data_IF_403797940656
#
_entry.id   IF_403797940656
#
_cell.length_a   1.000
_cell.length_b   1.000
_cell.length_c   1.000
_cell.angle_alpha   90.00
_cell.angle_beta   90.00
_cell.angle_gamma   90.00
#
_symmetry.space_group_name_H-M   'P 1'
#
loop_
_entity.id
_entity.type
_entity.pdbx_description
1 polymer ?
#
# COMPACT_ATOMS: atom_id res chain seq x y z
N UNK A 1 -106.50 -52.53 38.53
CA UNK A 1 -106.01 -52.46 37.00
C UNK A 1 -106.17 -51.48 36.26
N UNK A 2 -105.17 -50.90 35.24
CA UNK A 2 -103.88 -50.90 35.77
C UNK A 2 -102.73 -49.97 35.90
N UNK A 3 -102.03 -50.01 36.40
CA UNK A 3 -100.83 -49.02 36.57
C UNK A 3 -100.03 -48.42 35.89
N UNK A 4 -99.55 -47.25 35.76
CA UNK A 4 -98.61 -46.78 34.70
C UNK A 4 -98.18 -45.42 35.29
N UNK A 5 -96.51 -45.62 35.64
CA UNK A 5 -95.37 -44.96 36.54
C UNK A 5 -95.42 -43.18 35.82
N UNK A 6 -93.94 -42.64 37.41
CA UNK A 6 -94.31 -41.16 36.56
C UNK A 6 -93.18 -41.06 35.97
N UNK A 7 -92.84 -39.84 35.10
CA UNK A 7 -91.59 -39.63 34.02
C UNK A 7 -91.34 -38.39 34.98
N UNK A 8 -89.92 -38.96 35.77
CA UNK A 8 -89.07 -38.47 36.43
C UNK A 8 -88.10 -37.69 34.65
N UNK A 9 -88.20 -36.32 34.85
CA UNK A 9 -87.43 -35.26 33.80
C UNK A 9 -85.85 -35.34 34.69
N UNK A 10 -84.84 -35.91 35.10
CA UNK A 10 -83.47 -35.46 35.47
C UNK A 10 -82.59 -35.91 33.85
N UNK A 11 -81.90 -34.72 33.91
CA UNK A 11 -80.52 -35.25 33.12
C UNK A 11 -80.57 -34.76 31.54
N UNK A 12 -80.52 -33.55 31.22
CA UNK A 12 -79.65 -33.14 29.59
C UNK A 12 -78.85 -31.79 30.08
N UNK A 13 -77.90 -32.19 30.94
CA UNK A 13 -76.28 -31.08 30.78
C UNK A 13 -75.39 -32.28 31.15
N UNK A 14 -74.99 -32.76 30.39
CA UNK A 14 -73.07 -33.39 30.25
C UNK A 14 -73.05 -34.16 29.01
N UNK A 15 -73.22 -33.24 27.84
CA UNK A 15 -72.86 -33.68 26.31
C UNK A 15 -71.89 -32.89 25.44
N UNK A 16 -70.83 -31.66 25.68
CA UNK A 16 -70.52 -30.27 25.24
C UNK A 16 -68.73 -30.28 25.40
N UNK A 17 -68.45 -31.14 27.24
CA UNK A 17 -66.95 -30.72 27.10
C UNK A 17 -65.98 -32.07 26.41
N UNK A 18 -66.48 -33.24 25.64
CA UNK A 18 -65.31 -34.43 25.42
C UNK A 18 -65.03 -34.38 24.00
N UNK A 19 -65.94 -32.99 23.26
CA UNK A 19 -65.53 -32.63 22.01
C UNK A 19 -64.66 -31.37 21.81
N UNK A 20 -64.14 -30.65 22.75
CA UNK A 20 -64.06 -29.43 23.00
C UNK A 20 -62.16 -29.53 23.27
N UNK A 21 -62.21 -31.10 24.37
CA UNK A 21 -60.37 -31.33 24.92
C UNK A 21 -60.15 -32.74 23.74
N UNK A 22 -60.71 -32.86 22.51
CA UNK A 22 -60.00 -33.58 21.40
C UNK A 22 -59.61 -32.58 20.51
N UNK A 23 -60.92 -31.96 20.11
CA UNK A 23 -60.12 -30.33 19.22
C UNK A 23 -58.88 -29.98 20.08
N UNK A 24 -58.84 -29.42 21.18
CA UNK A 24 -58.09 -28.52 21.93
C UNK A 24 -56.67 -29.45 21.94
N UNK A 25 -56.75 -30.58 22.10
CA UNK A 25 -55.46 -31.73 22.21
C UNK A 25 -55.05 -32.00 20.97
N UNK A 26 -55.70 -31.81 19.69
CA UNK A 26 -54.87 -32.05 18.65
C UNK A 26 -54.32 -30.76 17.62
N UNK A 27 -54.83 -29.70 18.09
CA UNK A 27 -53.99 -28.30 17.57
C UNK A 27 -53.02 -28.52 18.71
N UNK A 28 -52.87 -28.59 19.88
CA UNK A 28 -51.77 -28.47 20.79
C UNK A 28 -50.11 -29.30 20.00
N UNK A 29 -50.31 -30.73 19.38
CA UNK A 29 -49.94 -31.81 19.15
C UNK A 29 -49.54 -31.05 17.42
N UNK A 30 -50.72 -30.66 17.30
CA UNK A 30 -50.25 -30.11 15.46
C UNK A 30 -49.16 -28.93 16.10
N UNK A 31 -49.32 -28.07 16.38
CA UNK A 31 -48.56 -26.37 16.78
C UNK A 31 -47.29 -27.04 17.27
N UNK A 32 -46.77 -28.00 18.02
CA UNK A 32 -45.67 -28.88 18.62
C UNK A 32 -45.10 -29.04 17.68
N UNK A 33 -46.12 -30.06 16.80
CA UNK A 33 -44.89 -30.63 15.55
C UNK A 33 -44.52 -29.65 14.25
N UNK A 34 -44.95 -28.47 14.17
CA UNK A 34 -44.61 -27.58 13.35
C UNK A 34 -43.60 -26.70 13.99
N UNK A 35 -43.76 -25.95 14.90
CA UNK A 35 -42.54 -25.20 16.08
C UNK A 35 -41.54 -26.00 15.91
N UNK A 36 -41.29 -27.50 16.25
CA UNK A 36 -40.19 -28.12 16.36
C UNK A 36 -39.78 -28.41 15.06
N UNK A 37 -40.48 -28.44 13.55
CA UNK A 37 -39.61 -28.95 12.44
C UNK A 37 -39.57 -27.45 11.80
N UNK A 38 -39.67 -26.37 12.63
CA UNK A 38 -39.27 -25.10 12.18
C UNK A 38 -38.16 -24.76 12.84
N UNK A 39 -37.69 -24.97 14.33
CA UNK A 39 -36.69 -25.18 15.09
C UNK A 39 -35.67 -25.75 14.21
N UNK A 40 -35.65 -26.88 13.41
CA UNK A 40 -34.74 -27.80 13.07
C UNK A 40 -34.72 -27.17 11.99
N UNK A 41 -35.20 -27.04 10.84
CA UNK A 41 -34.99 -25.83 9.90
C UNK A 41 -34.14 -24.86 10.04
N UNK A 42 -34.30 -23.79 11.06
CA UNK A 42 -33.86 -22.98 11.84
C UNK A 42 -32.05 -23.14 12.42
N UNK A 43 -31.68 -24.39 13.01
CA UNK A 43 -31.08 -24.72 13.27
C UNK A 43 -30.27 -25.07 12.26
N UNK A 44 -30.14 -25.72 10.94
CA UNK A 44 -29.76 -26.16 10.51
C UNK A 44 -29.24 -24.84 9.26
N UNK A 45 -30.17 -24.27 9.10
CA UNK A 45 -29.70 -22.92 8.12
C UNK A 45 -28.87 -21.97 8.88
N UNK A 46 -28.83 -21.37 9.84
CA UNK A 46 -28.03 -20.94 11.26
C UNK A 46 -26.69 -21.63 11.39
N UNK A 47 -26.21 -23.60 11.14
CA UNK A 47 -25.67 -23.75 11.09
C UNK A 47 -25.22 -23.51 9.45
N UNK A 48 -25.05 -23.56 8.21
CA UNK A 48 -24.70 -23.19 7.13
C UNK A 48 -24.63 -21.87 6.80
N UNK A 49 -25.12 -21.08 7.38
CA UNK A 49 -25.28 -19.09 7.39
C UNK A 49 -23.86 -19.09 8.09
N UNK A 50 -23.60 -19.66 9.31
CA UNK A 50 -22.55 -19.44 10.39
C UNK A 50 -20.85 -20.04 9.46
N UNK A 51 -20.99 -21.23 8.85
CA UNK A 51 -19.94 -22.11 7.86
C UNK A 51 -19.82 -20.45 6.82
N UNK A 52 -20.95 -19.87 6.03
CA UNK A 52 -20.36 -19.23 4.68
C UNK A 52 -20.00 -18.10 5.28
N UNK A 53 -20.14 -17.39 6.71
CA UNK A 53 -19.90 -16.39 7.36
C UNK A 53 -18.63 -16.23 7.31
N UNK A 54 -18.11 -17.83 8.27
CA UNK A 54 -17.04 -18.04 8.28
C UNK A 54 -15.94 -17.92 7.34
N UNK A 55 -16.28 -18.51 6.72
CA UNK A 55 -15.42 -18.43 5.00
C UNK A 55 -15.29 -17.10 4.35
N UNK A 56 -16.50 -16.61 4.39
CA UNK A 56 -16.80 -15.01 4.01
C UNK A 56 -15.19 -14.06 4.83
N UNK A 57 -15.50 -13.96 6.23
CA UNK A 57 -14.13 -13.56 6.84
C UNK A 57 -12.59 -13.73 6.87
N UNK A 58 -12.37 -15.43 6.69
CA UNK A 58 -11.20 -15.66 6.04
C UNK A 58 -10.68 -15.24 4.94
N UNK A 59 -11.72 -15.41 3.66
CA UNK A 59 -11.53 -14.55 2.45
C UNK A 59 -11.27 -12.36 2.26
N UNK A 60 -12.25 -12.46 3.10
CA UNK A 60 -11.96 -11.11 3.22
C UNK A 60 -10.17 -10.31 4.29
N UNK A 61 -10.14 -11.35 5.27
CA UNK A 61 -8.84 -11.04 5.97
C UNK A 61 -7.49 -11.02 5.04
N UNK A 62 -7.77 -12.10 3.61
CA UNK A 62 -6.54 -12.64 3.06
C UNK A 62 -6.69 -11.21 1.97
N UNK A 63 -8.04 -11.09 1.59
CA UNK A 63 -7.84 -9.82 0.87
C UNK A 63 -7.19 -8.58 1.25
N UNK A 64 -7.38 -8.51 2.34
CA UNK A 64 -7.44 -7.18 3.08
C UNK A 64 -5.71 -7.12 3.27
N UNK A 65 -5.16 -8.55 3.50
CA UNK A 65 -3.50 -8.57 3.26
C UNK A 65 -2.90 -7.83 2.31
N UNK A 66 -3.55 -8.25 1.20
CA UNK A 66 -3.43 -8.38 -0.14
C UNK A 66 -3.06 -7.04 -0.41
N UNK A 67 -3.75 -5.99 -0.65
CA UNK A 67 -4.32 -4.71 -0.30
C UNK A 67 -3.55 -4.43 0.27
N UNK A 68 -2.88 -4.70 1.93
CA UNK A 68 -2.37 -3.88 2.96
C UNK A 68 -0.75 -4.01 1.75
N UNK A 69 -0.44 -4.42 1.60
CA UNK A 69 0.79 -5.35 1.04
C UNK A 69 1.38 -4.48 -0.54
N UNK A 70 0.26 -4.57 -1.42
CA UNK A 70 0.17 -3.26 -2.03
C UNK A 70 0.65 -1.75 -1.83
N UNK A 71 -0.37 -1.14 -0.54
CA UNK A 71 -0.15 -0.19 -0.06
C UNK A 71 1.45 0.35 0.65
N UNK A 72 2.04 -0.95 0.95
CA UNK A 72 3.28 -1.00 1.56
C UNK A 72 3.93 -0.76 0.09
N UNK A 73 3.92 -1.21 -0.66
CA UNK A 73 4.67 -1.28 -2.11
C UNK A 73 4.58 0.42 -2.91
N UNK A 74 3.94 0.65 -2.63
CA UNK A 74 3.34 2.42 -3.06
C UNK A 74 4.27 3.06 -2.19
N UNK A 75 4.18 3.13 -0.70
CA UNK A 75 4.85 4.02 0.07
C UNK A 75 6.52 3.53 -0.07
N UNK A 76 6.81 2.39 -0.67
CA UNK A 76 7.86 2.06 -0.60
C UNK A 76 9.07 3.08 -1.67
N UNK A 77 8.05 2.62 -2.85
CA UNK A 77 8.31 3.31 -4.32
C UNK A 77 8.40 5.02 -4.25
N UNK A 78 8.68 5.58 -2.93
CA UNK A 78 8.79 7.04 -2.96
C UNK A 78 9.84 7.61 -3.83
N UNK A 79 10.65 6.67 -3.90
CA UNK A 79 12.21 7.16 -5.06
C UNK A 79 12.34 7.10 -6.34
N UNK A 80 11.15 7.18 -7.42
CA UNK A 80 10.88 7.09 -8.53
C UNK A 80 10.31 8.40 -8.71
N UNK A 81 11.10 8.53 -9.88
CA UNK A 81 10.73 10.20 -10.34
C UNK A 81 9.65 9.77 -11.71
N UNK A 82 8.95 8.98 -12.31
CA UNK A 82 8.10 8.68 -12.70
C UNK A 82 6.80 8.54 -12.00
N UNK A 83 6.09 9.34 -11.83
CA UNK A 83 4.94 9.12 -11.43
C UNK A 83 3.49 8.52 -11.90
N UNK A 84 3.58 8.43 -13.09
CA UNK A 84 2.88 7.63 -13.87
C UNK A 84 2.11 6.31 -13.32
N UNK A 85 3.35 5.30 -12.95
CA UNK A 85 3.45 4.08 -12.22
C UNK A 85 2.55 4.49 -11.09
N UNK A 86 3.16 5.12 -10.10
CA UNK A 86 2.54 5.26 -8.84
C UNK A 86 1.10 5.69 -9.08
N UNK A 87 0.95 6.41 -9.69
CA UNK A 87 -0.39 6.89 -9.47
C UNK A 87 -1.52 5.85 -10.41
N UNK A 88 -1.27 5.22 -10.98
CA UNK A 88 -1.75 3.85 -11.73
C UNK A 88 -2.13 3.27 -10.29
N UNK A 89 -1.20 2.95 -9.36
CA UNK A 89 -1.33 1.76 -8.81
C UNK A 89 -2.60 2.74 -7.83
N UNK A 90 -2.14 4.20 -6.70
CA UNK A 90 -2.81 4.79 -6.14
C UNK A 90 -4.38 4.68 -6.53
N UNK A 91 -4.80 4.95 -7.87
CA UNK A 91 -5.76 4.91 -8.18
C UNK A 91 -6.71 3.61 -8.23
N UNK A 92 -5.93 1.99 -7.86
CA UNK A 92 -6.91 0.87 -8.11
C UNK A 92 -6.50 0.86 -6.98
N UNK A 93 -5.72 1.14 -5.94
CA UNK A 93 -6.05 1.28 -4.39
C UNK A 93 -7.30 1.97 -3.90
N UNK A 94 -7.15 3.19 -4.07
CA UNK A 94 -8.45 3.95 -4.03
C UNK A 94 -9.73 3.29 -4.61
N UNK A 95 -9.82 2.72 -5.24
CA UNK A 95 -11.18 2.23 -5.78
C UNK A 95 -11.68 0.62 -5.08
N UNK A 96 -10.41 0.08 -4.98
CA UNK A 96 -10.16 -1.04 -3.45
C UNK A 96 -10.94 -0.82 -2.48
N UNK A 97 -9.83 -0.01 -1.48
CA UNK A 97 -10.97 0.76 -0.49
C UNK A 97 -12.30 1.07 -0.54
N UNK A 98 -12.56 1.11 -1.75
CA UNK A 98 -14.38 1.68 -1.23
C UNK A 98 -15.13 0.42 -1.40
N UNK A 99 -14.13 -0.55 -2.15
CA UNK A 99 -15.06 -1.65 -2.35
C UNK A 99 -15.02 -2.74 -0.76
N UNK A 100 -13.17 -2.44 0.04
CA UNK A 100 -13.18 -2.86 1.31
C UNK A 100 -14.52 -2.66 2.18
N UNK A 101 -15.10 -1.49 2.05
CA UNK A 101 -16.01 -0.47 3.51
C UNK A 101 -17.06 -1.56 3.37
N UNK A 102 -17.55 -1.69 1.72
CA UNK A 102 -18.94 -2.73 1.66
C UNK A 102 -18.69 -3.94 2.07
N UNK A 103 -17.98 -4.86 1.25
CA UNK A 103 -17.69 -6.07 2.04
C UNK A 103 -17.83 -6.37 3.28
N UNK A 104 -16.89 -5.23 3.64
CA UNK A 104 -17.06 -5.48 5.54
C UNK A 104 -18.46 -5.40 6.02
N UNK A 105 -19.17 -4.08 5.56
CA UNK A 105 -20.38 -3.80 6.04
C UNK A 105 -21.37 -5.03 5.63
N UNK A 106 -21.39 -5.36 4.31
CA UNK A 106 -21.82 -6.78 4.16
C UNK A 106 -21.54 -7.94 5.22
N UNK A 107 -20.48 -8.28 5.66
CA UNK A 107 -20.01 -9.54 6.37
C UNK A 107 -20.65 -8.86 8.25
N UNK A 108 -20.68 -7.97 8.61
CA UNK A 108 -21.11 -7.43 9.48
C UNK A 108 -22.91 -7.62 9.69
N UNK A 109 -23.52 -7.45 8.40
CA UNK A 109 -24.33 -7.31 8.32
C UNK A 109 -25.37 -9.23 8.45
N UNK A 110 -24.39 -10.12 8.16
CA UNK A 110 -24.70 -11.34 7.89
C UNK A 110 -24.68 -11.96 9.37
N UNK A 111 -23.71 -11.44 9.77
CA UNK A 111 -22.85 -12.00 11.52
C UNK A 111 -24.66 -10.88 12.03
N UNK A 112 -24.91 -9.84 12.06
CA UNK A 112 -26.22 -9.70 13.00
C UNK A 112 -27.40 -9.78 12.22
N UNK A 113 -27.70 -10.92 11.54
CA UNK A 113 -28.63 -11.39 11.20
C UNK A 113 -28.29 -13.04 11.73
N UNK A 114 -27.87 -13.58 11.72
CA UNK A 114 -27.18 -14.37 12.40
C UNK A 114 -28.01 -14.60 14.03
N UNK A 115 -26.89 -13.68 14.57
CA UNK A 115 -27.51 -12.90 15.49
C UNK A 115 -29.14 -12.82 16.85
N UNK A 116 -29.34 -12.32 15.16
CA UNK A 116 -31.10 -11.99 15.34
C UNK A 116 -31.79 -13.31 15.37
N UNK A 117 -31.45 -14.33 14.43
CA UNK A 117 -32.28 -15.52 13.99
C UNK A 117 -32.22 -15.93 15.52
N UNK A 118 -31.39 -16.10 16.07
CA UNK A 118 -30.46 -16.76 17.67
C UNK A 118 -31.75 -16.68 18.94
N UNK A 119 -32.36 -14.97 18.29
CA UNK A 119 -33.05 -14.46 19.55
C UNK A 119 -34.63 -14.99 19.31
N UNK A 120 -34.87 -15.72 18.13
CA UNK A 120 -36.29 -15.80 17.63
C UNK A 120 -37.05 -16.38 18.71
N UNK A 121 -38.63 -15.42 18.97
CA UNK A 121 -39.06 -16.40 19.48
C UNK A 121 -40.03 -18.18 19.20
N UNK A 122 -39.54 -18.72 20.60
CA UNK A 122 -39.97 -19.89 20.30
C UNK A 122 -41.62 -20.30 20.68
N UNK A 123 -42.21 -19.25 21.11
CA UNK A 123 -43.48 -19.73 21.18
C UNK A 123 -44.68 -20.50 20.33
N UNK A 124 -44.56 -21.32 20.91
CA UNK A 124 -45.91 -22.53 20.32
C UNK A 124 -47.06 -21.65 19.80
N UNK A 125 -47.45 -20.67 20.31
CA UNK A 125 -48.40 -19.26 19.50
C UNK A 125 -48.54 -18.89 18.14
N UNK A 126 -47.24 -19.16 17.76
CA UNK A 126 -46.80 -18.64 16.42
C UNK A 126 -46.89 -19.80 15.54
N UNK A 127 -47.05 -21.30 15.60
CA UNK A 127 -46.74 -21.86 15.14
C UNK A 127 -45.87 -22.00 14.36
N UNK A 128 -44.54 -21.87 14.49
CA UNK A 128 -43.27 -21.67 14.14
C UNK A 128 -42.99 -20.63 13.45
N UNK A 129 -44.08 -20.17 12.76
CA UNK A 129 -43.60 -18.40 11.62
C UNK A 129 -41.97 -17.89 11.84
N UNK A 130 -41.61 -17.19 12.84
CA UNK A 130 -40.91 -16.75 13.10
C UNK A 130 -39.74 -17.26 12.89
N UNK A 131 -39.44 -18.82 12.85
CA UNK A 131 -38.29 -19.76 12.59
C UNK A 131 -38.03 -19.65 11.59
N UNK A 132 -39.59 -20.22 10.66
CA UNK A 132 -39.31 -20.36 9.19
C UNK A 132 -38.67 -18.69 8.65
N UNK A 133 -39.06 -17.82 8.81
CA UNK A 133 -38.93 -16.85 8.26
C UNK A 133 -37.22 -16.14 8.50
N UNK A 134 -36.92 -16.51 9.87
CA UNK A 134 -35.47 -16.21 9.88
C UNK A 134 -34.45 -17.33 9.33
N UNK A 135 -35.24 -18.55 8.93
CA UNK A 135 -34.53 -19.61 8.29
C UNK A 135 -34.33 -19.47 6.75
N UNK A 136 -35.28 -18.37 6.23
CA UNK A 136 -35.22 -18.36 5.32
C UNK A 136 -34.46 -16.77 4.56
N UNK A 137 -34.19 -15.91 5.68
CA UNK A 137 -33.23 -15.27 5.82
C UNK A 137 -32.39 -15.67 5.74
N UNK A 138 -31.77 -16.29 6.56
CA UNK A 138 -29.93 -16.94 6.44
C UNK A 138 -30.18 -17.67 5.36
N UNK A 139 -30.82 -18.57 4.79
CA UNK A 139 -30.58 -19.30 3.50
C UNK A 139 -30.36 -17.87 2.17
N UNK A 140 -30.92 -16.76 2.52
CA UNK A 140 -30.34 -16.04 1.47
C UNK A 140 -29.35 -14.98 1.89
N UNK A 141 -28.32 -15.24 2.67
CA UNK A 141 -27.48 -14.58 2.73
C UNK A 141 -26.43 -14.83 1.54
N UNK A 142 -26.39 -13.79 0.65
CA UNK A 142 -24.84 -13.49 -0.51
C UNK A 142 -23.95 -12.72 -0.27
N UNK A 143 -22.72 -12.79 -0.72
CA UNK A 143 -21.70 -11.99 -0.21
C UNK A 143 -20.97 -11.51 -1.89
N UNK A 144 -21.57 -10.30 -2.46
CA UNK A 144 -22.13 -10.03 -3.84
C UNK A 144 -20.84 -8.71 -3.28
N UNK A 145 -20.71 -8.04 -2.57
CA UNK A 145 -19.60 -7.16 -2.06
C UNK A 145 -18.61 -7.33 -1.94
N UNK A 146 -18.33 -8.37 -1.40
CA UNK A 146 -16.93 -9.55 -1.11
C UNK A 146 -16.79 -9.90 -2.55
N UNK A 147 -17.53 -10.75 -3.42
CA UNK A 147 -17.24 -10.99 -4.83
C UNK A 147 -16.41 -9.53 -5.60
N UNK A 148 -16.95 -8.56 -5.29
CA UNK A 148 -16.46 -7.29 -5.97
C UNK A 148 -15.20 -7.34 -5.42
N UNK A 149 -14.96 -7.00 -3.94
CA UNK A 149 -13.42 -6.66 -3.67
C UNK A 149 -12.73 -7.91 -4.22
N UNK A 150 -13.05 -8.97 -4.55
CA UNK A 150 -11.94 -10.21 -4.89
C UNK A 150 -11.71 -9.53 -5.88
N UNK A 151 -12.66 -9.04 -7.41
CA UNK A 151 -12.14 -8.45 -8.44
C UNK A 151 -11.41 -7.54 -8.21
N UNK A 152 -11.29 -6.78 -7.27
CA UNK A 152 -10.65 -5.34 -7.21
C UNK A 152 -9.03 -5.83 -6.92
N UNK A 153 -9.12 -5.82 -6.09
CA UNK A 153 -7.76 -6.87 -5.19
C UNK A 153 -7.04 -7.67 -6.71
N UNK A 154 -7.35 -8.59 -7.04
CA UNK A 154 -7.02 -9.40 -7.97
C UNK A 154 -6.44 -7.96 -9.36
N UNK A 155 -7.45 -7.33 -9.26
CA UNK A 155 -6.88 -6.06 -10.74
C UNK A 155 -5.71 -5.56 -9.89
N UNK A 156 -5.12 -5.43 -8.71
CA UNK A 156 -4.19 -4.25 -8.51
C UNK A 156 -2.70 -5.32 -9.08
N UNK A 157 -2.83 -6.85 -9.73
CA UNK A 157 -2.07 -7.55 -9.88
C UNK A 157 -0.79 -6.44 -11.05
N UNK A 158 -1.13 -6.55 -11.69
CA UNK A 158 -0.65 -5.37 -13.22
C UNK A 158 0.00 -4.14 -12.97
N UNK A 159 -0.80 -3.57 -11.92
CA UNK A 159 0.05 -2.19 -11.51
C UNK A 159 0.90 -2.50 -10.56
N UNK A 160 0.81 -3.41 -9.71
CA UNK A 160 2.06 -3.59 -8.35
C UNK A 160 3.14 -4.40 -9.34
N UNK A 161 3.03 -5.50 -10.67
CA UNK A 161 4.19 -6.29 -11.30
C UNK A 161 4.75 -4.75 -12.21
N UNK A 162 3.97 -3.96 -12.17
CA UNK A 162 4.27 -2.32 -13.17
C UNK A 162 5.51 -1.67 -12.11
N UNK A 163 5.08 -1.93 -11.21
CA UNK A 163 5.53 -0.48 -9.94
C UNK A 163 7.18 -1.20 -9.41
N UNK A 164 6.61 -2.93 -9.73
CA UNK A 164 8.07 -3.68 -9.13
C UNK A 164 8.92 -3.35 -10.46
N UNK A 165 8.83 -3.70 -11.49
CA UNK A 165 9.66 -3.28 -12.61
C UNK A 165 10.31 -1.61 -12.70
N UNK A 166 9.37 -0.95 -12.67
CA UNK A 166 9.76 0.16 -12.19
C UNK A 166 10.87 0.73 -11.17
N UNK A 167 10.73 0.24 -10.36
CA UNK A 167 11.91 -0.22 -8.53
C UNK A 167 12.62 -0.86 -8.73
N UNK A 168 12.84 -1.72 -10.19
CA UNK A 168 14.18 -2.87 -10.62
C UNK A 168 14.77 -1.96 -12.14
N UNK A 169 14.11 -1.38 -12.69
CA UNK A 169 15.04 -0.50 -13.63
C UNK A 169 15.84 0.90 -12.78
N UNK A 170 15.03 1.52 -11.90
CA UNK A 170 15.94 2.45 -11.24
C UNK A 170 16.92 1.97 -10.49
N UNK A 171 16.97 0.86 -9.51
CA UNK A 171 17.97 0.35 -9.47
C UNK A 171 19.09 -0.41 -10.17
N UNK A 172 18.88 -0.62 -11.45
CA UNK A 172 19.70 -0.95 -12.89
C UNK A 172 20.46 0.53 -12.58
N UNK A 173 19.37 1.39 -13.09
CA UNK A 173 20.00 2.70 -13.38
C UNK A 173 21.05 3.61 -12.23
N UNK A 174 20.82 3.08 -11.35
CA UNK A 174 21.44 3.73 -9.93
C UNK A 174 22.86 2.89 -10.35
N UNK A 175 22.94 1.84 -10.04
CA UNK A 175 23.87 0.44 -10.27
C UNK A 175 24.84 1.16 -11.60
N UNK A 176 24.31 1.71 -12.39
CA UNK A 176 24.79 2.17 -13.32
C UNK A 176 25.21 3.24 -13.43
N UNK A 177 24.76 4.46 -13.03
CA UNK A 177 25.72 5.69 -12.45
C UNK A 177 27.05 5.41 -11.81
N UNK A 178 26.66 4.83 -10.87
CA UNK A 178 27.99 4.40 -9.41
C UNK A 178 29.20 3.51 -10.11
N UNK A 179 28.61 2.74 -11.12
CA UNK A 179 29.63 2.63 -11.95
C UNK A 179 30.37 3.43 -13.17
N UNK A 180 29.33 3.89 -13.83
CA UNK A 180 29.99 4.57 -14.49
C UNK A 180 30.01 6.36 -14.28
N UNK A 181 30.48 6.57 -13.03
CA UNK A 181 30.55 7.88 -12.54
C UNK A 181 31.91 8.18 -12.89
N UNK A 182 32.50 9.75 -12.94
CA UNK A 182 34.03 9.67 -12.53
C UNK A 182 34.03 9.54 -11.47
N UNK A 183 35.60 9.31 -11.29
CA UNK A 183 35.97 9.26 -9.95
C UNK A 183 37.25 10.30 -9.85
N UNK A 184 37.30 11.07 -8.98
CA UNK A 184 38.84 12.02 -9.18
C UNK A 184 39.43 11.90 -7.09
N UNK A 185 40.30 11.24 -6.92
CA UNK A 185 41.30 11.50 -5.92
C UNK A 185 41.47 13.14 -5.51
N UNK A 186 41.51 13.90 -4.45
CA UNK A 186 41.73 15.09 -4.11
C UNK A 186 42.78 14.18 -3.33
N UNK A 187 44.01 14.07 -3.35
CA UNK A 187 45.44 13.41 -2.78
C UNK A 187 45.92 14.67 -1.50
N UNK A 188 46.27 15.79 -1.71
CA UNK A 188 46.72 16.33 -0.98
C UNK A 188 45.98 17.74 -1.09
N UNK A 189 46.23 18.91 -0.17
CA UNK A 189 46.00 20.09 0.33
C UNK A 189 47.42 21.15 -0.12
N UNK A 190 47.60 21.88 -0.80
CA UNK A 190 48.99 22.42 -1.21
C UNK A 190 48.75 23.07 -2.72
N UNK A 191 49.96 22.84 -2.83
CA UNK A 191 50.14 24.08 -4.29
C UNK A 191 51.13 23.18 -5.71
N UNK A 192 52.02 23.99 -6.09
CA UNK A 192 52.96 23.24 -7.39
C UNK A 192 53.52 21.93 -6.55
N UNK A 193 54.46 21.78 -5.78
CA UNK A 193 55.19 20.73 -5.53
C UNK A 193 53.49 19.70 -5.52
N UNK A 194 52.75 19.80 -4.73
CA UNK A 194 51.62 19.03 -4.87
C UNK A 194 51.23 18.73 -6.30
N UNK A 195 50.53 19.53 -6.85
CA UNK A 195 50.20 19.46 -8.26
C UNK A 195 51.20 18.65 -9.22
N UNK A 196 52.44 19.26 -9.48
CA UNK A 196 53.65 18.45 -10.14
C UNK A 196 53.61 16.84 -9.64
N UNK A 197 52.88 16.92 -8.73
CA UNK A 197 53.41 15.21 -8.11
C UNK A 197 52.34 14.28 -9.28
N UNK A 198 51.40 14.75 -9.51
CA UNK A 198 50.07 13.68 -10.81
C UNK A 198 49.41 13.19 -9.86
N UNK A 199 49.38 12.59 -8.65
CA UNK A 199 48.45 11.38 -8.18
C UNK A 199 47.26 11.92 -7.59
N UNK A 200 46.45 12.64 -8.91
CA UNK A 200 44.78 13.47 -8.56
C UNK A 200 45.12 15.06 -8.16
N UNK A 201 44.19 15.43 -8.00
CA UNK A 201 43.53 16.39 -7.67
C UNK A 201 44.37 17.08 -6.37
N UNK A 202 44.66 18.36 -6.44
CA UNK A 202 45.00 19.36 -5.25
C UNK A 202 44.23 19.88 -4.55
N UNK A 203 43.96 20.24 -2.91
CA UNK A 203 42.72 21.35 -2.38
C UNK A 203 44.02 22.83 -2.31
N UNK A 204 43.34 23.61 -3.55
CA UNK A 204 43.88 24.93 -3.45
C UNK A 204 43.44 26.11 -2.56
N UNK A 205 42.46 25.86 -1.74
CA UNK A 205 41.64 26.89 -1.05
C UNK A 205 42.25 27.52 -0.19
N UNK A 206 43.32 27.35 0.34
CA UNK A 206 44.21 28.22 1.30
C UNK A 206 45.21 29.40 0.57
N UNK A 207 45.20 29.09 -1.20
CA UNK A 207 45.94 30.01 -2.06
C UNK A 207 45.00 30.95 -2.80
N UNK A 208 43.73 30.53 -3.10
CA UNK A 208 42.86 31.13 -3.36
C UNK A 208 41.63 32.05 -2.55
N UNK A 209 42.09 32.44 -1.56
CA UNK A 209 41.50 33.33 -0.20
C UNK A 209 40.26 33.14 -0.25
N UNK A 210 40.46 31.36 0.44
CA UNK A 210 39.50 30.50 1.50
C UNK A 210 38.24 30.55 0.37
N UNK A 211 38.44 30.60 -1.36
CA UNK A 211 37.77 29.94 -1.91
C UNK A 211 37.74 28.50 -2.25
N UNK A 212 36.64 27.81 -1.96
CA UNK A 212 37.16 26.20 -1.92
C UNK A 212 36.88 25.79 -3.28
N UNK A 213 38.47 25.01 -3.54
CA UNK A 213 38.95 25.16 -4.86
C UNK A 213 40.05 23.43 -5.13
N UNK A 214 39.38 22.59 -6.06
CA UNK A 214 40.80 21.91 -6.40
C UNK A 214 41.09 22.05 -7.72
N UNK A 215 42.49 21.46 -8.14
CA UNK A 215 43.19 21.68 -9.29
C UNK A 215 44.09 20.34 -9.55
N UNK A 216 43.78 20.31 -10.78
CA UNK A 216 44.80 19.07 -11.48
C UNK A 216 45.56 19.74 -13.21
N UNK A 217 46.52 19.25 -13.16
CA UNK A 217 47.12 19.28 -14.04
C UNK A 217 46.62 18.63 -15.37
N UNK A 218 46.46 19.37 -16.61
CA UNK A 218 45.93 19.03 -17.94
C UNK A 218 46.36 17.67 -17.86
N UNK A 219 47.58 16.85 -17.95
CA UNK A 219 47.92 16.03 -18.61
C UNK A 219 47.71 14.99 -17.33
N UNK A 220 47.84 15.32 -16.50
CA UNK A 220 47.50 14.44 -15.11
C UNK A 220 46.18 14.08 -14.68
N UNK A 221 45.27 14.10 -15.24
CA UNK A 221 43.75 13.75 -15.17
C UNK A 221 43.07 14.94 -15.39
N UNK A 222 43.35 15.99 -15.62
CA UNK A 222 42.77 17.25 -15.73
C UNK A 222 41.76 17.52 -16.87
N UNK A 223 42.60 16.92 -18.41
CA UNK A 223 41.86 16.79 -19.54
C UNK A 223 40.67 15.89 -19.91
N UNK A 224 40.33 14.71 -18.89
CA UNK A 224 39.32 13.53 -18.19
C UNK A 224 38.38 14.41 -17.70
N UNK A 225 38.53 15.42 -17.02
CA UNK A 225 37.45 15.75 -15.52
C UNK A 225 36.24 15.94 -16.46
N UNK A 226 35.06 15.65 -16.20
CA UNK A 226 33.83 16.27 -16.64
C UNK A 226 33.37 17.62 -16.69
N UNK A 227 32.77 17.85 -17.89
CA UNK A 227 32.40 19.75 -18.01
C UNK A 227 31.26 19.78 -18.29
N UNK A 228 30.41 18.40 -18.80
CA UNK A 228 28.88 18.38 -19.14
C UNK A 228 28.04 18.74 -17.83
N UNK A 229 26.99 20.37 -17.30
CA UNK A 229 26.61 20.13 -16.33
C UNK A 229 25.92 19.30 -16.50
N UNK A 230 25.16 18.98 -15.10
CA UNK A 230 24.25 17.88 -14.62
C UNK A 230 25.09 16.35 -14.32
N UNK A 231 26.12 16.40 -14.83
CA UNK A 231 27.47 15.30 -14.48
C UNK A 231 27.39 14.94 -13.11
N UNK A 232 27.13 13.36 -12.67
CA UNK A 232 27.79 13.52 -11.31
C UNK A 232 28.79 13.05 -11.05
N UNK A 233 29.90 13.34 -9.86
CA UNK A 233 31.10 12.48 -10.04
C UNK A 233 31.33 12.48 -8.58
N UNK A 234 32.61 11.28 -8.19
CA UNK A 234 32.68 11.03 -6.82
C UNK A 234 33.90 11.58 -6.58
N UNK A 235 34.25 12.80 -5.58
CA UNK A 235 35.59 12.90 -4.86
C UNK A 235 35.86 12.00 -3.91
N UNK A 236 37.23 11.45 -3.94
CA UNK A 236 37.85 10.88 -2.54
C UNK A 236 38.54 11.36 -2.46
N UNK A 237 38.92 11.32 -0.70
CA UNK A 237 39.92 12.30 0.23
C UNK A 237 39.87 13.32 0.42
N UNK A 238 40.64 14.44 0.24
CA UNK A 238 39.97 15.69 0.85
C UNK A 238 38.47 16.02 -0.20
N UNK A 239 38.10 16.54 0.51
CA UNK A 239 36.71 16.90 -0.36
C UNK A 239 35.68 15.68 -0.56
N UNK A 240 35.69 14.40 0.34
CA UNK A 240 35.26 13.64 -0.09
C UNK A 240 34.05 13.71 0.02
N UNK A 241 32.99 12.97 -1.48
CA UNK A 241 31.67 13.11 -1.23
C UNK A 241 31.38 12.85 -3.13
N UNK A 242 29.33 13.54 -3.10
CA UNK A 242 29.31 13.15 -4.43
C UNK A 242 29.00 14.89 -4.97
N UNK A 243 29.40 14.96 -5.94
CA UNK A 243 28.88 16.10 -6.37
C UNK A 243 28.63 16.30 -7.90
N UNK A 244 27.68 17.38 -8.12
CA UNK A 244 26.81 18.04 -9.91
C UNK A 244 28.00 18.81 -10.07
N UNK A 245 28.68 18.36 -11.35
CA UNK A 245 28.89 19.61 -12.05
C UNK A 245 28.04 20.44 -12.67
N UNK A 246 28.48 21.89 -12.30
CA UNK A 246 27.31 22.63 -12.61
C UNK A 246 28.02 23.03 -14.24
N UNK A 247 29.09 22.72 -14.75
CA UNK A 247 29.98 23.15 -16.08
C UNK A 247 30.52 24.02 -16.04
N UNK A 248 31.56 24.36 -16.80
CA UNK A 248 33.00 25.67 -16.53
C UNK A 248 31.97 26.83 -16.87
N UNK A 249 31.86 26.97 -15.56
CA UNK A 249 31.56 28.31 -15.16
C UNK A 249 32.53 29.43 -15.64
N UNK A 250 33.86 29.75 -15.88
CA UNK A 250 34.49 30.62 -16.21
C UNK A 250 36.02 30.32 -16.97
N UNK A 251 36.22 31.18 -17.84
CA UNK A 251 38.00 30.65 -18.59
C UNK A 251 38.47 31.79 -18.05
N UNK A 252 39.85 31.41 -17.74
CA UNK A 252 40.81 32.92 -16.75
C UNK A 252 41.90 32.77 -17.70
N UNK A 253 43.05 33.65 -17.73
CA UNK A 253 44.69 33.57 -17.99
C UNK A 253 45.23 33.88 -16.97
N UNK A 254 45.89 32.56 -16.55
CA UNK A 254 46.99 32.42 -15.14
C UNK A 254 47.91 33.57 -14.73
N UNK A 255 48.22 34.35 -16.37
CA UNK A 255 49.04 35.38 -16.05
C UNK A 255 48.38 36.84 -15.98
N UNK A 256 47.11 36.99 -16.20
CA UNK A 256 46.48 38.14 -15.68
C UNK A 256 45.46 38.36 -14.43
N UNK A 257 44.45 36.97 -14.70
CA UNK A 257 43.54 36.56 -13.74
C UNK A 257 44.12 36.56 -12.13
N UNK A 258 43.32 36.98 -11.21
CA UNK A 258 44.10 37.01 -9.91
C UNK A 258 42.96 36.21 -9.32
N UNK A 259 43.31 35.45 -7.80
CA UNK A 259 42.06 34.93 -7.00
C UNK A 259 41.07 35.84 -6.81
N UNK A 260 40.81 37.21 -6.71
CA UNK A 260 39.65 37.74 -7.25
C UNK A 260 38.43 37.46 -8.20
N UNK A 261 39.32 36.86 -9.69
CA UNK A 261 38.32 36.42 -10.58
C UNK A 261 37.69 35.05 -10.38
N UNK A 262 38.08 34.09 -9.23
CA UNK A 262 37.42 33.20 -9.01
C UNK A 262 35.62 33.36 -8.98
N UNK A 263 35.02 32.20 -9.48
CA UNK A 263 33.75 32.30 -9.22
C UNK A 263 33.37 31.92 -7.61
N UNK A 264 32.32 32.54 -6.91
CA UNK A 264 32.22 32.40 -5.83
C UNK A 264 30.52 31.53 -5.50
N UNK A 265 30.48 31.51 -4.38
CA UNK A 265 28.59 30.54 -4.47
C UNK A 265 28.73 29.12 -4.81
N UNK A 266 29.37 28.52 -4.98
CA UNK A 266 29.49 27.12 -5.16
C UNK A 266 30.33 26.44 -4.29
N UNK A 267 29.81 25.39 -3.96
CA UNK A 267 30.29 24.40 -2.84
C UNK A 267 32.32 24.20 -3.16
N UNK A 268 32.22 23.63 -4.35
CA UNK A 268 33.41 23.48 -4.52
C UNK A 268 33.67 23.64 -6.17
N UNK A 269 34.98 24.57 -6.60
CA UNK A 269 35.60 24.94 -8.05
C UNK A 269 36.75 23.54 -8.24
N UNK A 270 36.98 23.35 -9.45
CA UNK A 270 37.43 22.55 -10.22
C UNK A 270 38.42 23.32 -11.21
N UNK A 271 39.49 23.45 -11.01
CA UNK A 271 40.84 23.99 -11.87
C UNK A 271 41.51 22.85 -12.77
N UNK A 272 41.57 23.75 -14.39
CA UNK A 272 42.45 22.85 -15.26
C UNK A 272 42.83 23.49 -15.94
N UNK A 273 44.10 23.96 -16.78
CA UNK A 273 44.94 24.78 -18.03
C UNK A 273 44.67 23.84 -19.29
N UNK A 274 43.59 24.08 -19.94
CA UNK A 274 42.90 23.67 -21.33
C UNK A 274 44.39 23.24 -22.09
N UNK A 275 44.53 22.02 -22.20
CA UNK A 275 46.16 21.76 -23.43
C UNK A 275 47.21 21.80 -22.86
N UNK A 276 47.32 22.05 -21.52
CA UNK A 276 48.31 22.38 -20.56
C UNK A 276 48.55 24.01 -20.89
N UNK A 277 47.85 24.87 -21.26
CA UNK A 277 48.26 26.17 -21.74
C UNK A 277 47.65 26.99 -20.49
N UNK A 278 48.51 28.05 -19.90
CA UNK A 278 48.08 29.19 -18.64
C UNK A 278 47.46 29.74 -18.92
N UNK A 279 47.15 30.53 -20.31
CA UNK A 279 46.51 31.08 -21.27
C UNK A 279 45.15 30.99 -20.92
N UNK A 280 44.65 29.53 -21.11
CA UNK A 280 43.17 29.05 -20.96
C UNK A 280 42.68 28.20 -20.02
N UNK A 281 43.17 28.85 -18.52
CA UNK A 281 42.55 28.05 -17.27
C UNK A 281 40.78 28.11 -17.21
N UNK A 282 40.64 26.79 -17.15
CA UNK A 282 38.95 26.34 -17.07
C UNK A 282 38.51 26.35 -15.31
N UNK A 283 37.40 26.90 -15.13
CA UNK A 283 36.89 27.00 -14.14
C UNK A 283 35.67 26.34 -14.08
N UNK A 284 35.82 24.92 -13.75
CA UNK A 284 34.53 24.19 -13.60
C UNK A 284 33.67 24.43 -12.02
N UNK A 285 32.72 24.49 -12.06
CA UNK A 285 32.03 24.62 -10.59
C UNK A 285 30.98 23.40 -10.26
N UNK A 286 31.50 23.20 -9.23
CA UNK A 286 30.86 21.84 -8.49
C UNK A 286 29.54 22.38 -7.32
N UNK A 287 28.57 21.79 -7.48
CA UNK A 287 27.59 21.59 -6.20
C UNK A 287 27.54 20.23 -5.17
N UNK A 288 27.77 20.44 -4.14
CA UNK A 288 27.50 18.94 -3.34
C UNK A 288 26.19 18.27 -3.54
N UNK A 289 26.59 17.25 -3.35
CA UNK A 289 24.66 16.33 -3.41
C UNK A 289 25.00 15.32 -2.03
N UNK A 290 23.78 15.69 -1.36
CA UNK A 290 23.46 15.39 0.04
C UNK A 290 24.29 16.40 1.12
#
# INVERSE_FOLDING_TARGET
MPLTPPRTRRARLLTAGAAVVVLVGGLGIGAQAATAAASTRLDAAATSAAATVADARDRYDALHAEQEAATERLELSAMLTDQSTRETLAAALDETQSRDVAARAEIESAESLLDQANGVDDSLLTFGAPQRDAADALEAIEFDDLARLEEAVAALGEPVDALAAAVAAWHQEQARIERERYVNHVWAAGWYPELDACKGSVDLTARYDDVPTIAEHWSCGGKDFPDEPGTVIRLKGLHEGLYRVEGIVKMLNQNTATSNDLPRGYDLLYQTCQNGQSSTMSITALTKVG
#
